data_IF_851632845470
#
_entry.id   IF_851632845470
#
_cell.length_a   1.000
_cell.length_b   1.000
_cell.length_c   1.000
_cell.angle_alpha   90.00
_cell.angle_beta   90.00
_cell.angle_gamma   90.00
#
_symmetry.space_group_name_H-M   'P 1'
#
loop_
_entity.id
_entity.type
_entity.pdbx_description
1 polymer ?
#
# COMPACT_ATOMS: atom_id res chain seq x y z
N UNK A 1 -8.37 5.34 6.52
CA UNK A 1 -8.99 5.43 7.77
C UNK A 1 -8.54 3.99 8.83
N UNK A 2 -8.15 4.85 9.90
CA UNK A 2 -8.01 3.90 11.26
C UNK A 2 -9.63 3.68 11.68
N UNK A 3 -9.73 2.05 11.96
CA UNK A 3 -11.02 2.34 12.47
C UNK A 3 -10.93 2.23 13.99
N UNK A 4 -11.30 3.00 13.88
CA UNK A 4 -11.50 3.50 15.86
C UNK A 4 -12.36 2.20 16.77
N UNK A 5 -11.08 1.32 17.47
CA UNK A 5 -11.66 0.36 18.28
C UNK A 5 -12.29 0.31 19.26
N UNK A 6 -13.35 -0.24 19.27
CA UNK A 6 -14.25 0.30 20.22
C UNK A 6 -14.39 -0.35 21.77
N UNK A 7 -13.78 0.68 22.52
CA UNK A 7 -13.29 0.12 24.03
C UNK A 7 -14.64 0.48 24.15
N UNK A 8 -15.06 -1.47 25.01
CA UNK A 8 -15.72 -1.99 25.39
C UNK A 8 -15.53 -2.13 26.71
N UNK A 9 -16.02 -1.70 27.92
CA UNK A 9 -15.80 -2.06 29.67
C UNK A 9 -15.77 -2.73 29.94
N UNK A 10 -15.05 -3.52 30.06
CA UNK A 10 -14.85 -5.34 30.70
C UNK A 10 -14.48 -4.54 32.24
N UNK A 11 -15.36 -5.46 32.95
CA UNK A 11 -15.70 -5.36 34.41
C UNK A 11 -14.49 -6.01 35.32
N UNK A 12 -13.52 -5.45 36.04
CA UNK A 12 -12.63 -6.21 36.70
C UNK A 12 -12.56 -5.95 38.22
N UNK A 13 -12.36 -6.84 38.99
CA UNK A 13 -12.08 -6.97 40.20
C UNK A 13 -11.27 -5.50 40.99
N UNK A 14 -11.72 -4.84 41.26
CA UNK A 14 -11.24 -3.68 41.71
C UNK A 14 -10.09 -4.08 42.84
N UNK A 15 -10.02 -4.79 43.72
CA UNK A 15 -8.48 -5.35 44.46
C UNK A 15 -7.57 -5.77 43.10
N UNK A 16 -8.19 -6.44 42.38
CA UNK A 16 -6.94 -7.11 41.31
C UNK A 16 -6.09 -5.75 40.72
N UNK A 17 -7.12 -4.53 39.68
CA UNK A 17 -6.50 -3.98 39.41
C UNK A 17 -5.85 -3.12 40.05
N UNK A 18 -5.95 -3.13 41.35
CA UNK A 18 -4.92 -1.70 42.53
C UNK A 18 -4.26 -2.65 42.52
N UNK A 19 -3.55 -3.91 42.70
CA UNK A 19 -2.49 -4.71 42.79
C UNK A 19 -1.64 -4.55 41.60
N UNK A 20 -2.24 -4.88 40.34
CA UNK A 20 -1.68 -4.96 38.85
C UNK A 20 -0.89 -3.65 38.77
N UNK A 21 -1.94 -2.50 39.04
CA UNK A 21 -1.34 -0.79 38.91
C UNK A 21 -0.66 -0.74 39.96
N UNK A 22 -0.13 -0.91 40.74
CA UNK A 22 0.83 -0.71 42.09
C UNK A 22 2.10 -1.85 41.68
N UNK A 23 1.77 -2.23 40.80
CA UNK A 23 3.34 -3.40 40.79
C UNK A 23 3.71 -3.07 39.25
N UNK A 24 3.15 -2.16 38.70
CA UNK A 24 3.46 -1.75 36.99
C UNK A 24 5.01 -1.23 37.43
N UNK A 25 5.53 -0.55 38.47
CA UNK A 25 6.99 -0.44 38.38
C UNK A 25 8.03 -1.42 38.48
N UNK A 26 7.35 -2.77 38.27
CA UNK A 26 8.23 -4.05 38.55
C UNK A 26 8.11 -5.04 37.06
N UNK A 27 7.07 -4.77 36.46
CA UNK A 27 6.63 -5.69 35.40
C UNK A 27 6.65 -4.51 33.97
N UNK A 28 6.14 -3.58 34.25
CA UNK A 28 6.71 -2.16 33.42
C UNK A 28 5.52 -2.67 32.24
N UNK A 29 4.16 -3.23 32.32
CA UNK A 29 3.40 -3.70 32.15
C UNK A 29 2.03 -2.86 31.68
N UNK A 30 1.24 -2.27 30.70
CA UNK A 30 -0.18 -1.68 31.17
C UNK A 30 -0.92 -2.35 31.66
N UNK A 31 -1.95 -2.20 32.51
CA UNK A 31 -3.27 -3.37 32.47
C UNK A 31 -3.76 -3.64 31.40
N UNK A 32 -4.39 -2.75 30.33
CA UNK A 32 -4.40 -2.84 28.82
C UNK A 32 -3.83 -4.10 28.10
N UNK A 33 -2.55 -4.30 27.98
CA UNK A 33 -1.92 -5.17 27.61
C UNK A 33 -1.59 -6.18 27.99
N UNK A 34 -1.61 -6.71 29.07
CA UNK A 34 -1.59 -7.71 29.98
C UNK A 34 -3.05 -8.43 30.06
N UNK A 35 -4.00 -7.40 29.77
CA UNK A 35 -5.33 -8.14 29.06
C UNK A 35 -5.65 -8.76 27.92
N UNK A 36 -4.82 -8.17 27.09
CA UNK A 36 -5.08 -8.28 25.78
C UNK A 36 -4.56 -9.78 25.40
N UNK A 37 -3.00 -9.89 26.10
CA UNK A 37 -2.45 -10.70 26.12
C UNK A 37 -2.71 -11.99 26.95
N UNK A 38 -3.52 -12.03 27.58
CA UNK A 38 -4.29 -12.91 28.13
C UNK A 38 -5.72 -13.54 27.68
N UNK A 39 -6.00 -12.33 26.99
CA UNK A 39 -7.27 -12.63 25.74
C UNK A 39 -6.78 -13.83 25.09
N UNK A 40 -5.28 -13.47 24.23
CA UNK A 40 -4.76 -13.91 23.42
C UNK A 40 -4.32 -15.27 23.62
N UNK A 41 -3.68 -15.56 24.73
CA UNK A 41 -3.46 -16.66 25.45
C UNK A 41 -4.27 -18.13 25.61
N UNK A 42 -5.64 -17.27 26.24
CA UNK A 42 -6.74 -17.93 26.26
C UNK A 42 -7.70 -18.33 24.59
N UNK A 43 -7.66 -17.34 23.86
CA UNK A 43 -8.16 -17.62 23.30
C UNK A 43 -7.00 -19.01 22.46
N UNK A 44 -5.53 -18.30 22.53
CA UNK A 44 -4.68 -19.44 21.64
C UNK A 44 -4.79 -21.19 21.97
N UNK A 45 -4.93 -21.46 23.30
CA UNK A 45 -5.39 -22.71 23.79
C UNK A 45 -6.52 -22.93 23.79
N UNK A 46 -7.54 -22.16 23.66
CA UNK A 46 -8.84 -22.37 23.74
C UNK A 46 -9.66 -21.98 22.51
N UNK A 47 -9.49 -21.70 21.55
CA UNK A 47 -10.36 -21.22 20.31
C UNK A 47 -11.42 -22.09 19.95
N UNK A 48 -12.46 -21.72 20.26
CA UNK A 48 -13.61 -22.36 19.80
C UNK A 48 -13.86 -23.04 18.01
N UNK A 49 -13.89 -24.37 17.69
CA UNK A 49 -13.59 -24.39 16.30
C UNK A 49 -14.34 -23.29 15.62
N UNK A 50 -15.56 -22.80 16.01
CA UNK A 50 -16.55 -21.80 15.70
C UNK A 50 -16.05 -20.91 15.49
N UNK A 51 -14.58 -20.17 16.16
CA UNK A 51 -14.26 -18.71 16.14
C UNK A 51 -13.33 -19.06 14.66
N UNK A 52 -12.55 -19.81 14.57
CA UNK A 52 -11.52 -20.26 13.26
C UNK A 52 -12.71 -20.48 12.18
N UNK A 53 -13.70 -21.07 12.21
CA UNK A 53 -14.58 -21.08 11.35
C UNK A 53 -15.34 -19.86 11.11
N UNK A 54 -15.38 -19.10 12.19
CA UNK A 54 -15.79 -17.39 11.30
C UNK A 54 -15.20 -16.75 10.95
N UNK A 55 -13.65 -16.75 11.39
CA UNK A 55 -12.44 -16.20 10.71
C UNK A 55 -12.44 -16.93 9.09
N UNK A 56 -12.78 -17.96 9.16
CA UNK A 56 -12.11 -18.62 7.46
C UNK A 56 -13.09 -17.83 6.67
N UNK A 57 -14.82 -18.12 7.09
CA UNK A 57 -15.78 -17.21 6.49
C UNK A 57 -15.34 -15.80 5.64
N UNK A 58 -15.23 -14.97 6.92
CA UNK A 58 -14.80 -13.76 6.70
C UNK A 58 -13.42 -13.46 5.99
N UNK A 59 -12.64 -14.10 5.65
CA UNK A 59 -11.69 -13.93 4.88
C UNK A 59 -11.90 -14.52 3.96
N UNK A 60 -13.01 -15.75 3.49
CA UNK A 60 -12.91 -15.89 1.76
C UNK A 60 -14.11 -14.80 1.59
N UNK A 61 -15.17 -14.60 2.64
CA UNK A 61 -15.93 -13.21 1.81
C UNK A 61 -14.77 -12.30 1.50
N UNK A 62 -14.20 -11.49 2.09
CA UNK A 62 -13.11 -10.88 2.11
C UNK A 62 -12.26 -11.46 0.30
N UNK A 63 -11.52 -12.18 0.53
CA UNK A 63 -11.94 -12.96 -1.10
C UNK A 63 -12.39 -12.43 -2.04
N UNK A 64 -13.78 -12.91 -2.17
CA UNK A 64 -14.80 -13.37 -3.28
C UNK A 64 -14.94 -11.41 -3.30
N UNK A 65 -14.62 -10.19 -2.44
CA UNK A 65 -15.03 -8.94 -2.58
C UNK A 65 -13.37 -8.34 -3.56
N UNK A 66 -12.49 -9.03 -3.04
CA UNK A 66 -11.12 -8.27 -3.79
C UNK A 66 -10.40 -9.20 -5.35
N UNK A 67 -11.68 -10.68 -5.16
CA UNK A 67 -11.81 -11.10 -6.89
C UNK A 67 -12.46 -10.18 -7.68
N UNK A 68 -13.71 -9.88 -7.14
CA UNK A 68 -14.60 -9.23 -7.88
C UNK A 68 -13.97 -7.35 -8.07
N UNK A 69 -13.47 -7.12 -7.38
CA UNK A 69 -12.34 -5.54 -7.56
C UNK A 69 -11.47 -5.74 -8.61
N UNK A 70 -10.71 -6.99 -8.56
CA UNK A 70 -9.86 -7.72 -9.57
C UNK A 70 -10.43 -7.35 -11.23
N UNK A 71 -11.66 -8.13 -10.99
CA UNK A 71 -12.49 -8.29 -12.31
C UNK A 71 -13.13 -6.92 -12.90
N UNK A 72 -13.31 -6.22 -12.12
CA UNK A 72 -13.58 -4.41 -12.28
C UNK A 72 -12.17 -3.54 -13.06
N UNK A 73 -11.27 -3.90 -12.26
CA UNK A 73 -9.99 -2.99 -12.47
C UNK A 73 -9.43 -3.58 -13.59
N UNK A 74 -9.85 -4.72 -14.30
CA UNK A 74 -9.08 -5.49 -15.67
C UNK A 74 -9.97 -4.96 -16.64
N UNK A 75 -11.59 -4.74 -16.42
CA UNK A 75 -12.28 -4.50 -16.90
C UNK A 75 -11.91 -2.90 -17.29
N UNK A 76 -11.68 -1.91 -16.52
CA UNK A 76 -11.19 -0.21 -16.67
C UNK A 76 -9.94 -0.34 -17.02
N UNK A 77 -9.16 -1.49 -17.10
CA UNK A 77 -7.86 -1.42 -17.44
C UNK A 77 -7.64 -1.40 -19.29
N UNK A 78 -8.64 -2.47 -19.61
CA UNK A 78 -9.15 -3.06 -20.98
C UNK A 78 -9.66 -1.82 -21.91
N UNK A 79 -10.28 -0.70 -20.77
CA UNK A 79 -11.74 0.15 -21.77
C UNK A 79 -10.53 1.37 -21.76
N UNK A 80 -9.43 1.60 -20.23
CA UNK A 80 -8.35 2.40 -20.98
C UNK A 80 -7.29 2.41 -21.75
N UNK A 81 -7.13 0.95 -22.25
CA UNK A 81 -6.43 0.51 -23.61
C UNK A 81 -7.20 0.84 -24.70
N UNK A 82 -8.47 0.39 -24.75
CA UNK A 82 -9.33 0.79 -25.77
C UNK A 82 -9.17 2.20 -26.17
N UNK A 83 -9.24 3.21 -25.13
CA UNK A 83 -9.21 4.78 -25.41
C UNK A 83 -8.11 5.00 -25.98
N UNK A 84 -6.92 4.85 -25.45
CA UNK A 84 -5.55 4.93 -25.80
C UNK A 84 -4.97 4.17 -27.23
N UNK A 85 -5.76 3.59 -27.65
CA UNK A 85 -5.80 3.15 -28.61
C UNK A 85 -6.44 3.94 -30.35
N UNK A 86 -7.46 4.73 -29.72
CA UNK A 86 -8.68 5.06 -30.38
C UNK A 86 -7.83 6.57 -30.89
N UNK A 87 -7.10 7.36 -29.88
CA UNK A 87 -6.42 8.37 -29.63
C UNK A 87 -5.08 8.14 -30.68
N UNK A 88 -4.74 9.25 -31.34
CA UNK A 88 -3.40 9.31 -31.96
C UNK A 88 -2.30 8.59 -31.09
N UNK A 89 -1.80 7.51 -31.33
CA UNK A 89 -0.97 7.13 -30.12
C UNK A 89 0.52 8.13 -29.79
N UNK A 90 0.52 8.91 -30.71
CA UNK A 90 1.24 9.63 -30.18
C UNK A 90 1.10 11.08 -29.73
N UNK A 91 -0.17 11.24 -29.51
CA UNK A 91 -0.63 12.15 -28.70
C UNK A 91 -0.95 12.10 -27.14
N UNK A 92 -1.71 10.96 -27.28
CA UNK A 92 -1.97 10.51 -25.61
C UNK A 92 -1.17 10.15 -24.76
N UNK A 93 -0.06 9.55 -25.17
CA UNK A 93 1.50 9.28 -24.29
C UNK A 93 2.25 10.82 -24.07
N UNK A 94 2.28 11.92 -24.60
CA UNK A 94 2.58 12.66 -24.48
C UNK A 94 2.43 13.73 -23.36
N UNK A 95 1.27 13.88 -22.92
CA UNK A 95 0.75 14.65 -21.43
C UNK A 95 1.17 13.56 -20.41
N UNK A 96 1.21 12.50 -20.52
CA UNK A 96 1.69 11.35 -19.55
C UNK A 96 3.47 11.83 -18.93
N UNK A 97 4.19 11.74 -20.50
CA UNK A 97 5.48 11.92 -20.67
C UNK A 97 6.06 13.19 -20.01
N UNK A 98 4.98 14.00 -20.27
CA UNK A 98 5.52 15.09 -19.73
C UNK A 98 5.84 15.47 -18.05
N UNK A 99 4.68 14.41 -17.17
CA UNK A 99 4.76 14.65 -16.23
C UNK A 99 5.96 13.86 -15.30
N UNK A 100 6.58 13.38 -16.07
CA UNK A 100 8.38 13.34 -15.90
C UNK A 100 9.33 14.63 -15.47
N UNK A 101 8.75 15.95 -16.20
CA UNK A 101 9.52 17.18 -16.06
C UNK A 101 8.55 18.13 -15.49
N UNK A 102 6.99 17.96 -15.20
CA UNK A 102 6.23 18.46 -15.31
C UNK A 102 5.99 18.89 -13.68
N UNK A 103 5.62 17.17 -12.83
CA UNK A 103 5.41 17.62 -11.39
C UNK A 103 6.88 18.17 -10.48
N UNK A 104 6.61 18.77 -9.79
CA UNK A 104 7.36 19.62 -8.10
C UNK A 104 7.63 18.32 -7.57
N UNK A 105 7.93 17.29 -7.79
CA UNK A 105 7.30 16.12 -7.10
C UNK A 105 7.49 14.72 -7.69
N UNK A 106 8.44 14.41 -8.35
CA UNK A 106 9.59 13.04 -8.51
C UNK A 106 10.76 13.83 -8.83
N UNK A 107 11.64 14.76 -8.09
CA UNK A 107 12.53 14.90 -8.18
C UNK A 107 13.69 13.86 -8.13
N UNK A 108 13.17 12.58 -8.50
CA UNK A 108 14.62 11.20 -8.04
C UNK A 108 15.21 11.02 -9.42
N UNK A 109 14.29 11.12 -11.13
CA UNK A 109 14.61 10.83 -12.16
C UNK A 109 15.67 11.52 -12.66
N UNK A 110 15.55 13.04 -12.56
CA UNK A 110 16.44 14.11 -13.10
C UNK A 110 17.31 13.88 -12.21
N UNK A 111 16.74 14.07 -10.71
CA UNK A 111 17.87 14.17 -9.74
C UNK A 111 19.00 13.50 -9.95
N UNK A 112 18.66 11.67 -10.53
CA UNK A 112 19.75 10.84 -10.43
C UNK A 112 20.35 11.07 -11.67
N UNK A 113 20.01 11.42 -12.66
CA UNK A 113 20.85 11.27 -13.98
C UNK A 113 21.78 12.58 -13.56
N UNK A 114 21.37 13.84 -13.43
CA UNK A 114 22.33 14.68 -12.56
C UNK A 114 23.59 14.67 -11.62
N UNK A 115 23.01 13.18 -11.27
CA UNK A 115 24.10 12.40 -9.99
C UNK A 115 25.18 11.55 -10.67
N UNK A 116 24.46 11.52 -11.75
CA UNK A 116 25.18 9.95 -12.64
C UNK A 116 24.67 8.28 -11.89
N UNK A 117 23.86 8.79 -11.34
CA UNK A 117 22.87 7.70 -11.01
C UNK A 117 21.86 7.18 -12.18
N UNK A 118 21.66 6.00 -12.39
CA UNK A 118 20.79 5.13 -12.71
C UNK A 118 19.46 4.57 -12.30
N UNK A 119 18.60 5.63 -12.64
CA UNK A 119 17.31 4.82 -12.13
C UNK A 119 16.50 3.55 -12.44
N UNK A 120 15.82 3.16 -11.75
CA UNK A 120 15.41 1.96 -12.04
C UNK A 120 14.57 1.47 -13.06
N UNK A 121 14.75 1.79 -14.27
CA UNK A 121 14.06 1.81 -15.46
C UNK A 121 13.13 1.31 -15.81
N UNK A 122 13.70 -0.68 -15.44
CA UNK A 122 12.51 -1.31 -15.48
C UNK A 122 11.33 -1.68 -14.54
N UNK A 123 11.05 -0.79 -13.50
CA UNK A 123 10.13 -0.69 -12.69
C UNK A 123 9.20 0.83 -12.73
N UNK A 124 9.90 1.45 -14.19
CA UNK A 124 9.19 2.64 -14.39
C UNK A 124 8.60 2.61 -15.96
N UNK A 125 9.36 2.14 -16.22
CA UNK A 125 8.93 2.30 -17.64
C UNK A 125 7.38 2.06 -18.28
N UNK A 126 6.89 0.89 -17.65
CA UNK A 126 5.33 0.54 -17.90
C UNK A 126 4.50 1.98 -17.19
N UNK A 127 4.69 2.60 -16.37
CA UNK A 127 4.14 3.67 -15.61
C UNK A 127 3.69 4.70 -16.80
N UNK A 128 4.72 5.26 -17.47
CA UNK A 128 4.74 6.39 -18.43
C UNK A 128 4.89 5.74 -19.98
N UNK A 129 3.93 4.35 -20.26
CA UNK A 129 3.81 4.03 -21.20
C UNK A 129 4.79 3.65 -22.28
N UNK A 130 5.90 3.67 -21.76
CA UNK A 130 7.20 3.00 -22.35
C UNK A 130 6.98 1.51 -22.71
N UNK A 131 7.66 0.69 -23.83
CA UNK A 131 8.02 -0.25 -24.15
C UNK A 131 8.63 -1.27 -23.79
N UNK A 132 9.47 -0.80 -23.26
CA UNK A 132 11.29 -0.96 -22.54
C UNK A 132 11.69 0.21 -22.11
N UNK A 133 12.44 -0.42 -20.81
CA UNK A 133 12.93 0.52 -20.09
C UNK A 133 14.26 1.37 -20.81
N UNK A 134 14.32 0.81 -21.88
CA UNK A 134 15.61 1.04 -23.11
C UNK A 134 14.89 2.56 -23.50
N UNK A 135 13.67 2.23 -24.49
CA UNK A 135 13.37 3.35 -24.56
C UNK A 135 12.83 4.76 -24.38
N UNK A 136 12.69 4.48 -22.38
CA UNK A 136 12.48 5.15 -21.49
C UNK A 136 13.98 6.01 -21.65
N UNK A 137 14.62 5.35 -21.08
CA UNK A 137 15.96 6.29 -20.98
C UNK A 137 16.54 6.83 -22.20
N UNK A 138 16.39 6.60 -23.08
CA UNK A 138 16.47 6.94 -24.28
C UNK A 138 15.56 8.85 -24.57
N UNK A 139 14.62 8.21 -24.54
CA UNK A 139 13.66 9.78 -24.27
C UNK A 139 13.92 10.15 -23.60
N UNK A 140 13.98 9.75 -21.89
CA UNK A 140 14.26 10.87 -20.69
C UNK A 140 15.61 11.50 -21.12
N UNK A 141 16.69 10.89 -21.56
CA UNK A 141 18.12 11.45 -21.87
C UNK A 141 18.16 12.80 -22.77
N UNK A 142 17.49 12.33 -24.65
CA UNK A 142 17.35 13.34 -25.49
C UNK A 142 16.28 14.30 -24.82
N UNK A 143 15.22 14.23 -24.24
CA UNK A 143 14.20 15.27 -23.80
C UNK A 143 14.98 16.39 -23.15
N UNK A 144 15.42 15.47 -21.99
CA UNK A 144 16.18 16.49 -20.81
C UNK A 144 17.31 17.04 -21.42
N UNK A 145 18.33 16.95 -22.54
CA UNK A 145 19.24 17.61 -23.13
C UNK A 145 18.68 18.43 -23.92
N UNK A 146 17.88 18.19 -24.70
CA UNK A 146 17.05 19.05 -25.17
C UNK A 146 16.14 20.16 -24.49
N UNK A 147 15.53 20.50 -23.09
CA UNK A 147 15.11 20.94 -21.99
C UNK A 147 16.35 21.81 -21.70
N UNK A 148 17.93 21.44 -21.86
CA UNK A 148 18.79 21.98 -20.59
C UNK A 148 18.81 22.05 -19.31
N UNK A 149 18.35 20.51 -19.11
CA UNK A 149 17.76 19.97 -17.46
C UNK A 149 19.33 18.92 -17.48
N UNK A 150 20.18 18.33 -18.05
CA UNK A 150 20.87 17.63 -17.72
C UNK A 150 22.55 17.95 -18.81
#
# INVERSE_FOLDING_TARGET
MYQKSHVSSVRINPSLKEWFEGTQTIHHYALSDAMEQGILHILSNYVPVSVLEKQIHETRKKLAELENALVNAKHVEAETMKQLEKEDPSTAYTDIREQIFIDDGPGTILRMLKKNQSPAWDRVCHKYGFSSSREMEQFVRLEASRRGLI
#
